data_IF_202886370943
#
_entry.id   IF_202886370943
#
_cell.length_a   1.000
_cell.length_b   1.000
_cell.length_c   1.000
_cell.angle_alpha   90.00
_cell.angle_beta   90.00
_cell.angle_gamma   90.00
#
_symmetry.space_group_name_H-M   'P 1'
#
loop_
_entity.id
_entity.type
_entity.pdbx_description
1 polymer ?
#
# COMPACT_ATOMS: atom_id res chain seq x y z
N UNK A 1 -11.72 18.03 0.76
CA UNK A 1 -10.60 17.67 -0.05
C UNK A 1 -9.69 16.14 -0.03
N UNK A 2 -9.87 16.05 -1.10
CA UNK A 2 -9.29 14.22 -1.36
C UNK A 2 -7.80 14.88 -2.15
N UNK A 3 -6.62 14.05 -1.46
CA UNK A 3 -5.04 14.39 -2.16
C UNK A 3 -4.87 12.73 -2.84
N UNK A 4 -4.79 12.64 -3.77
CA UNK A 4 -4.24 11.57 -4.33
C UNK A 4 -2.86 11.24 -4.69
N UNK A 5 -1.99 11.25 -4.71
CA UNK A 5 -0.28 10.89 -4.87
C UNK A 5 -0.36 9.57 -5.94
N UNK A 6 0.42 10.07 -7.01
CA UNK A 6 1.06 9.00 -8.13
C UNK A 6 1.71 7.60 -8.02
N UNK A 7 0.67 6.86 -7.92
CA UNK A 7 1.94 5.15 -7.97
C UNK A 7 2.27 5.58 -9.81
N UNK A 8 3.24 4.78 -9.16
CA UNK A 8 4.14 4.67 -10.93
C UNK A 8 3.72 4.12 -11.98
N UNK A 9 2.43 3.79 -11.91
CA UNK A 9 1.73 2.87 -13.10
C UNK A 9 0.15 3.71 -13.56
N UNK A 10 0.48 5.16 -13.47
CA UNK A 10 -0.80 5.72 -13.72
C UNK A 10 -2.37 5.98 -13.36
N UNK A 11 -2.13 4.99 -12.79
CA UNK A 11 -3.33 4.66 -11.81
C UNK A 11 -3.86 5.42 -11.04
N UNK A 12 -2.90 6.60 -10.33
CA UNK A 12 -3.49 7.86 -9.58
C UNK A 12 -4.39 8.93 -9.93
N UNK A 13 -4.41 8.80 -11.63
CA UNK A 13 -5.17 9.88 -12.43
C UNK A 13 -6.19 9.31 -12.63
N UNK A 14 -6.73 7.87 -12.82
CA UNK A 14 -8.21 7.88 -13.46
C UNK A 14 -8.79 7.81 -12.18
N UNK A 15 -8.20 7.10 -10.94
CA UNK A 15 -8.61 7.46 -9.72
C UNK A 15 -9.23 8.94 -9.12
N UNK A 16 -8.47 9.80 -10.09
CA UNK A 16 -8.60 11.44 -8.95
C UNK A 16 -9.58 11.74 -10.58
N UNK A 17 -9.78 11.37 -11.49
CA UNK A 17 -10.27 11.75 -12.86
C UNK A 17 -12.11 11.24 -12.31
N UNK A 18 -12.02 10.15 -11.74
CA UNK A 18 -13.41 9.36 -11.14
C UNK A 18 -14.19 10.42 -10.09
N UNK A 19 -12.86 10.68 -9.43
CA UNK A 19 -13.33 11.61 -7.97
C UNK A 19 -13.87 12.77 -8.84
N UNK A 20 -13.18 13.78 -9.53
CA UNK A 20 -13.71 14.61 -10.20
C UNK A 20 -14.78 14.45 -10.65
N UNK A 21 -15.28 13.70 -11.73
CA UNK A 21 -16.69 13.34 -12.31
C UNK A 21 -17.78 13.31 -10.88
N UNK A 22 -17.51 12.47 -9.60
CA UNK A 22 -18.30 12.69 -8.83
C UNK A 22 -18.60 13.58 -7.83
N UNK A 23 -17.77 15.13 -8.39
CA UNK A 23 -17.98 16.20 -7.54
C UNK A 23 -16.83 16.28 -6.81
N UNK A 24 -16.12 15.73 -6.09
CA UNK A 24 -15.19 15.78 -4.88
C UNK A 24 -14.25 16.59 -5.51
N UNK A 25 -13.65 17.52 -4.39
CA UNK A 25 -12.44 18.74 -4.79
C UNK A 25 -11.47 17.12 -4.51
N UNK A 26 -10.39 16.98 -5.79
CA UNK A 26 -9.62 15.99 -5.57
C UNK A 26 -8.18 16.91 -6.35
N UNK A 27 -6.87 16.58 -5.53
CA UNK A 27 -5.25 17.56 -6.06
C UNK A 27 -5.05 16.03 -6.17
N UNK A 28 -4.02 15.92 -7.17
CA UNK A 28 -2.88 15.10 -7.68
C UNK A 28 -1.80 15.45 -7.15
N UNK A 29 -0.97 15.38 -6.39
CA UNK A 29 0.50 15.35 -5.83
C UNK A 29 1.27 14.59 -6.31
N UNK A 30 2.74 14.60 -6.81
CA UNK A 30 3.73 13.63 -7.13
C UNK A 30 3.85 12.89 -5.66
N UNK A 31 4.64 11.85 -5.93
CA UNK A 31 4.96 10.94 -4.71
C UNK A 31 6.00 11.47 -4.08
N UNK A 32 7.34 12.12 -4.43
CA UNK A 32 7.98 12.91 -4.19
C UNK A 32 7.33 14.19 -3.00
N UNK A 33 6.28 14.74 -2.94
CA UNK A 33 6.06 15.96 -2.51
C UNK A 33 4.97 15.49 -1.60
N UNK A 34 5.00 13.96 -0.90
CA UNK A 34 3.85 13.28 0.11
C UNK A 34 4.66 14.32 1.29
N UNK A 35 5.70 14.22 1.64
CA UNK A 35 6.28 14.87 3.06
C UNK A 35 6.07 16.64 3.37
N UNK A 36 5.97 17.07 1.79
CA UNK A 36 5.56 18.14 2.23
C UNK A 36 4.14 18.87 2.47
N UNK A 37 3.01 17.94 1.65
CA UNK A 37 1.78 18.08 1.90
C UNK A 37 1.18 17.36 3.48
N UNK A 38 1.91 16.56 3.22
CA UNK A 38 1.41 15.59 4.99
C UNK A 38 1.16 16.56 5.85
N UNK A 39 2.01 17.82 6.15
CA UNK A 39 1.38 18.72 7.31
C UNK A 39 -0.18 19.42 7.22
N UNK A 40 -0.55 19.27 6.13
CA UNK A 40 -2.11 19.65 5.10
C UNK A 40 -3.31 18.53 5.77
N UNK A 41 -2.78 17.64 5.99
CA UNK A 41 -3.56 16.06 5.58
C UNK A 41 -4.17 15.99 7.07
N UNK A 42 -5.27 15.47 6.99
CA UNK A 42 -6.15 14.91 8.42
C UNK A 42 -6.20 13.65 8.33
N UNK A 43 -6.27 12.99 7.61
CA UNK A 43 -6.31 11.55 7.40
C UNK A 43 -5.84 10.79 6.18
N UNK A 44 -5.16 9.90 5.88
CA UNK A 44 -4.80 8.97 5.14
C UNK A 44 -5.52 8.09 4.90
N UNK A 45 -6.06 7.38 3.78
CA UNK A 45 -6.67 6.64 3.25
C UNK A 45 -6.20 6.01 2.50
N UNK A 46 -5.94 4.31 2.33
CA UNK A 46 -5.26 3.42 1.79
C UNK A 46 -5.66 1.90 0.84
N UNK A 47 -5.60 1.67 -0.12
CA UNK A 47 -6.10 0.39 -0.44
C UNK A 47 -4.74 -0.48 -0.23
N UNK A 48 -5.41 -2.16 0.27
CA UNK A 48 -3.67 -3.11 0.05
C UNK A 48 -4.76 -4.23 -0.44
N UNK A 49 -3.06 -4.38 -1.17
CA UNK A 49 -3.73 -5.98 -1.92
C UNK A 49 -3.74 -6.79 -0.66
N UNK A 50 -2.75 -7.20 -0.08
CA UNK A 50 -2.92 -8.68 1.16
C UNK A 50 -2.40 -7.87 2.47
N UNK A 51 -3.67 -8.92 3.46
CA UNK A 51 -3.05 -8.19 4.66
C UNK A 51 -2.75 -9.70 5.30
N UNK A 52 -1.43 -9.22 5.83
CA UNK A 52 -1.01 -10.14 6.81
C UNK A 52 -1.71 -10.72 8.14
N UNK A 53 -1.17 -12.03 8.78
CA UNK A 53 -1.43 -12.54 9.89
C UNK A 53 -0.71 -11.77 11.03
N UNK A 54 0.52 -10.98 11.17
CA UNK A 54 0.91 -10.06 11.89
C UNK A 54 0.20 -8.81 11.79
N UNK A 55 -0.69 -8.51 10.84
CA UNK A 55 -1.76 -7.17 10.55
C UNK A 55 -0.77 -6.22 9.82
N UNK A 56 0.66 -6.71 9.32
CA UNK A 56 1.03 -6.03 8.25
C UNK A 56 0.40 -6.00 7.03
N UNK A 57 0.75 -5.11 6.36
CA UNK A 57 -0.03 -4.75 4.86
C UNK A 57 0.93 -4.94 3.81
N UNK A 58 0.92 -5.74 2.66
CA UNK A 58 1.23 -5.46 1.20
C UNK A 58 0.24 -4.52 0.04
N UNK A 59 1.11 -3.45 0.05
CA UNK A 59 0.65 -2.41 -0.55
C UNK A 59 1.04 -1.97 -1.80
N UNK A 60 0.57 -1.52 -2.72
CA UNK A 60 1.31 -1.02 -4.07
C UNK A 60 2.52 -0.07 -3.63
N UNK A 61 3.23 -0.18 -4.08
CA UNK A 61 4.86 0.79 -4.06
C UNK A 61 4.74 2.03 -3.93
N UNK A 62 5.73 2.71 -2.68
CA UNK A 62 5.24 4.20 -2.44
C UNK A 62 4.58 3.94 -0.89
N UNK A 63 3.11 3.00 -0.33
CA UNK A 63 2.52 2.81 0.42
C UNK A 63 3.15 2.92 1.52
N UNK A 64 4.27 2.44 1.76
CA UNK A 64 5.03 2.56 2.90
C UNK A 64 5.54 3.96 3.16
N UNK A 65 5.91 4.69 1.94
CA UNK A 65 6.67 5.92 2.62
C UNK A 65 5.66 7.06 2.51
N UNK A 66 4.09 7.20 2.42
CA UNK A 66 2.70 7.46 3.02
C UNK A 66 2.88 6.88 4.69
N UNK A 67 2.95 5.98 4.87
CA UNK A 67 2.63 5.54 6.13
C UNK A 67 3.23 6.17 7.08
N UNK A 68 4.53 6.11 6.80
CA UNK A 68 5.64 6.57 7.47
C UNK A 68 6.01 8.02 7.72
N UNK A 69 5.58 9.13 6.66
CA UNK A 69 5.30 10.49 6.72
C UNK A 69 3.72 10.79 7.72
N UNK A 70 2.97 9.75 7.43
CA UNK A 70 1.82 10.06 8.62
C UNK A 70 2.08 10.01 9.76
N UNK A 71 2.58 8.91 10.04
CA UNK A 71 3.43 8.35 11.37
C UNK A 71 4.01 9.93 12.24
N UNK A 72 4.76 9.85 11.02
CA UNK A 72 5.56 11.43 11.56
C UNK A 72 4.88 12.53 12.08
N UNK A 73 3.77 12.77 11.16
CA UNK A 73 2.89 13.92 11.53
C UNK A 73 2.02 14.01 12.20
N UNK A 74 1.76 12.33 13.07
CA UNK A 74 0.64 11.85 13.72
C UNK A 74 -0.74 11.94 13.18
N UNK A 75 -0.62 11.87 11.86
CA UNK A 75 -1.90 11.31 11.03
C UNK A 75 -3.03 9.87 10.83
N UNK A 76 -3.23 9.89 10.90
CA UNK A 76 -4.10 8.30 11.24
C UNK A 76 -4.27 8.21 9.76
N UNK A 77 -3.42 6.68 9.63
CA UNK A 77 -3.51 5.96 8.67
C UNK A 77 -4.86 4.77 8.36
N UNK A 78 -6.05 4.81 7.61
CA UNK A 78 -7.12 4.19 7.63
C UNK A 78 -6.91 3.27 6.28
N UNK A 79 -6.73 2.19 6.51
CA UNK A 79 -7.13 1.03 5.70
C UNK A 79 -7.92 0.28 5.18
N UNK A 80 -8.51 0.57 4.00
CA UNK A 80 -9.26 -0.43 3.02
C UNK A 80 -9.52 -1.82 2.46
N UNK A 81 -9.33 -2.86 3.44
CA UNK A 81 -9.51 -3.94 3.01
C UNK A 81 -10.72 -4.82 3.40
N UNK A 82 -11.39 -5.77 2.11
CA UNK A 82 -12.58 -6.45 2.93
C UNK A 82 -11.78 -7.58 2.90
N UNK A 83 -12.64 -8.58 3.92
CA UNK A 83 -12.09 -9.87 4.60
C UNK A 83 -11.70 -10.61 3.71
N UNK A 84 -11.82 -10.92 2.21
CA UNK A 84 -11.17 -11.65 1.75
C UNK A 84 -9.69 -11.55 1.21
N UNK A 85 -9.13 -10.64 1.66
CA UNK A 85 -7.79 -10.25 1.53
C UNK A 85 -6.74 -10.08 2.95
N UNK A 86 -7.36 -10.90 3.46
CA UNK A 86 -6.56 -11.41 4.72
C UNK A 86 -6.10 -12.58 4.87
N UNK A 87 -4.93 -12.74 4.35
CA UNK A 87 -3.90 -14.33 4.57
C UNK A 87 -3.32 -14.64 5.54
N UNK A 88 -3.52 -16.08 6.31
CA UNK A 88 -3.00 -16.35 7.34
C UNK A 88 -1.73 -16.15 7.51
N UNK A 89 -0.87 -16.19 6.53
CA UNK A 89 0.69 -16.18 5.88
C UNK A 89 1.14 -15.57 7.22
N UNK A 90 2.39 -15.64 7.76
CA UNK A 90 3.39 -15.01 8.63
C UNK A 90 4.73 -15.22 7.95
N UNK A 91 4.71 -13.57 7.60
CA UNK A 91 6.34 -13.24 7.09
C UNK A 91 7.41 -13.39 8.45
N UNK A 92 7.76 -14.80 8.01
CA UNK A 92 9.25 -14.98 8.87
C UNK A 92 10.04 -13.52 8.55
N UNK A 93 10.81 -12.70 8.92
CA UNK A 93 11.43 -11.69 8.56
C UNK A 93 12.76 -11.62 7.58
N UNK A 94 13.35 -12.80 7.10
CA UNK A 94 14.28 -13.32 6.28
C UNK A 94 13.74 -13.31 4.82
N UNK A 95 12.70 -13.27 4.54
CA UNK A 95 12.54 -13.64 2.58
C UNK A 95 11.53 -12.22 2.17
N UNK A 96 11.78 -11.45 2.36
CA UNK A 96 11.49 -10.17 1.95
C UNK A 96 11.63 -10.20 0.39
N UNK A 97 12.55 -10.46 -0.22
CA UNK A 97 12.54 -11.11 -1.56
C UNK A 97 11.71 -11.94 -2.54
N UNK A 98 10.93 -12.77 -1.89
CA UNK A 98 9.70 -13.56 -1.50
C UNK A 98 8.22 -12.58 -2.53
N UNK A 99 8.51 -11.41 -1.22
CA UNK A 99 6.95 -10.43 -1.16
C UNK A 99 7.12 -9.48 -2.01
N UNK A 100 8.32 -8.91 -2.36
CA UNK A 100 8.37 -7.92 -3.59
C UNK A 100 8.56 -8.59 -5.22
N UNK A 101 6.68 -8.53 -5.85
CA UNK A 101 6.86 -9.37 -7.35
C UNK A 101 8.06 -7.88 -7.65
N UNK A 102 8.61 -8.29 -8.88
CA UNK A 102 9.50 -7.55 -9.97
C UNK A 102 8.82 -7.49 -10.67
N UNK A 103 8.55 -6.53 -12.08
CA UNK A 103 8.17 -6.46 -13.20
C UNK A 103 9.31 -5.82 -13.97
N UNK A 104 8.75 -6.18 -15.31
CA UNK A 104 9.36 -5.26 -16.22
C UNK A 104 10.15 -4.20 -15.68
N UNK A 105 11.77 -3.68 -15.93
CA UNK A 105 11.54 -2.84 -15.76
C UNK A 105 11.51 -1.61 -16.65
N UNK A 106 10.84 -1.62 -18.29
CA UNK A 106 10.34 -0.73 -18.99
C UNK A 106 9.38 0.06 -18.37
N UNK A 107 8.81 -0.13 -17.10
CA UNK A 107 8.14 1.54 -16.94
C UNK A 107 8.96 1.87 -16.27
N UNK A 108 10.00 1.73 -15.90
CA UNK A 108 11.11 2.80 -14.92
C UNK A 108 11.94 2.94 -15.91
N UNK A 109 12.19 2.44 -16.83
CA UNK A 109 13.36 2.71 -18.23
C UNK A 109 13.04 2.51 -19.78
N UNK A 110 12.81 3.17 -20.66
CA UNK A 110 12.56 2.71 -21.85
C UNK A 110 13.37 1.56 -22.63
N UNK A 111 13.35 0.84 -23.38
CA UNK A 111 14.06 0.10 -23.96
C UNK A 111 14.74 1.21 -25.34
N UNK A 112 14.68 2.15 -25.48
CA UNK A 112 14.72 3.21 -26.76
C UNK A 112 16.00 3.57 -25.97
N UNK A 113 16.68 3.99 -24.94
CA UNK A 113 17.75 3.88 -23.97
C UNK A 113 18.70 3.24 -24.16
N UNK A 114 18.59 2.24 -25.17
CA UNK A 114 19.42 1.04 -24.90
C UNK A 114 21.19 0.93 -24.78
N UNK A 115 21.81 2.23 -25.30
CA UNK A 115 23.41 2.36 -24.91
C UNK A 115 23.38 2.27 -23.08
N UNK A 116 22.55 2.99 -22.35
CA UNK A 116 22.70 2.98 -20.57
C UNK A 116 22.36 1.67 -20.20
N UNK A 117 21.41 1.01 -21.18
CA UNK A 117 21.03 -0.19 -20.55
C UNK A 117 21.78 -1.68 -20.02
N UNK A 118 22.86 -1.80 -20.49
CA UNK A 118 24.19 -2.45 -20.69
C UNK A 118 25.24 -2.40 -19.20
N UNK A 119 24.84 -1.43 -19.03
CA UNK A 119 25.61 -0.62 -17.25
C UNK A 119 24.91 -0.36 -16.00
N UNK A 120 23.34 -0.25 -16.36
CA UNK A 120 22.80 -0.01 -15.35
C UNK A 120 21.70 -1.75 -14.98
N UNK A 121 22.01 -1.88 -13.75
CA UNK A 121 20.87 -2.08 -13.31
C UNK A 121 19.57 -1.98 -12.46
N UNK A 122 18.07 -1.97 -13.17
CA UNK A 122 16.90 -1.26 -12.68
C UNK A 122 15.81 -2.50 -12.47
N UNK A 123 15.52 -2.26 -10.75
CA UNK A 123 14.54 -2.67 -10.25
C UNK A 123 13.41 -2.27 -10.08
N UNK A 124 12.54 -2.84 -10.27
CA UNK A 124 10.43 -2.31 -10.70
C UNK A 124 9.96 -3.48 -9.64
N UNK A 125 9.77 -3.07 -8.63
CA UNK A 125 9.12 -3.71 -7.19
C UNK A 125 7.40 -3.03 -7.50
N UNK A 126 6.80 -3.80 -7.51
CA UNK A 126 5.31 -3.22 -7.42
C UNK A 126 4.48 -3.44 -6.39
N UNK A 127 4.90 -4.04 -5.41
CA UNK A 127 4.09 -4.01 -4.01
C UNK A 127 5.36 -3.87 -2.39
N UNK A 128 5.19 -3.15 -1.64
CA UNK A 128 5.89 -2.86 -0.84
C UNK A 128 4.75 -3.26 1.17
N UNK A 129 6.19 -3.31 1.74
CA UNK A 129 5.45 -4.00 2.90
C UNK A 129 5.20 -2.95 4.46
N UNK A 130 3.78 -2.58 4.63
CA UNK A 130 3.66 -1.82 5.19
C UNK A 130 3.71 -2.05 6.90
N UNK A 131 4.54 -2.15 7.89
CA UNK A 131 4.20 -3.04 8.98
C UNK A 131 3.12 -2.02 9.84
N UNK A 132 2.46 -3.05 10.49
CA UNK A 132 1.30 -3.00 11.12
C UNK A 132 0.93 -1.85 12.57
N UNK A 133 2.78 -1.39 12.47
CA UNK A 133 2.82 -0.20 13.63
C UNK A 133 2.36 1.26 13.34
N UNK A 134 2.35 1.12 11.98
CA UNK A 134 1.86 2.84 10.93
C UNK A 134 0.52 2.74 10.32
N UNK A 135 -0.01 1.52 11.08
CA UNK A 135 -1.83 1.27 10.80
C UNK A 135 -2.36 1.78 11.96
N UNK A 136 -3.36 2.74 11.69
CA UNK A 136 -4.30 3.26 12.81
C UNK A 136 -5.70 2.36 12.83
N UNK A 137 -6.52 1.59 11.91
CA UNK A 137 -7.78 1.63 11.26
C UNK A 137 -7.88 0.35 10.63
N UNK A 138 -8.00 -0.41 10.29
CA UNK A 138 -8.86 -1.47 8.91
C UNK A 138 -10.21 -1.37 9.27
N UNK A 139 -10.68 -1.17 7.89
CA UNK A 139 -11.92 -0.67 7.74
C UNK A 139 -12.68 -1.89 6.58
N UNK A 140 -13.28 -2.98 7.30
CA UNK A 140 -13.37 -4.47 6.25
C UNK A 140 -15.15 -4.06 6.53
N UNK A 141 -16.03 -5.11 5.53
CA UNK A 141 -17.31 -5.40 5.46
C UNK A 141 -18.76 -5.31 6.69
N UNK A 142 -17.11 -6.35 8.02
CA UNK A 142 -17.77 -6.25 9.19
C UNK A 142 -17.97 -4.71 9.73
N UNK A 143 -17.10 -4.09 9.63
CA UNK A 143 -16.89 -3.14 10.49
C UNK A 143 -15.36 -2.63 10.37
N UNK A 144 -15.39 -1.69 11.75
CA UNK A 144 -13.89 -1.00 12.35
C UNK A 144 -13.31 -1.70 12.87
N UNK A 145 -11.94 -2.23 12.98
CA UNK A 145 -10.87 -3.13 13.28
C UNK A 145 -9.50 -2.68 13.84
N UNK A 146 -8.90 -2.78 15.02
CA UNK A 146 -7.48 -2.62 15.34
C UNK A 146 -6.91 -3.36 14.67
N UNK A 147 -5.66 -3.13 14.27
CA UNK A 147 -4.69 -3.92 13.82
C UNK A 147 -4.39 -5.22 14.77
N UNK A 148 -4.33 -4.91 16.13
CA UNK A 148 -4.57 -6.16 17.01
C UNK A 148 -5.74 -7.42 16.60
N UNK A 149 -7.03 -6.82 16.31
CA UNK A 149 -7.90 -7.74 16.09
C UNK A 149 -7.89 -8.42 15.12
N UNK A 150 -7.22 -7.93 14.07
CA UNK A 150 -6.85 -9.16 13.02
C UNK A 150 -6.41 -10.84 12.92
N UNK A 151 -5.49 -10.72 14.36
CA UNK A 151 -5.23 -12.29 14.53
C UNK A 151 -6.77 -12.47 14.55
N UNK A 152 -7.52 -12.28 15.42
CA UNK A 152 -9.01 -13.28 15.46
C UNK A 152 -9.75 -13.13 14.28
N UNK A 153 -10.02 -12.27 13.57
CA UNK A 153 -10.65 -12.36 12.37
C UNK A 153 -9.97 -13.80 11.75
N UNK A 154 -8.61 -13.83 11.61
CA UNK A 154 -8.08 -14.72 10.84
C UNK A 154 -8.65 -16.19 11.88
N UNK A 155 -8.66 -16.08 12.87
CA UNK A 155 -9.10 -17.45 14.08
C UNK A 155 -10.64 -17.48 13.27
N UNK A 156 -11.51 -16.85 13.09
CA UNK A 156 -12.86 -16.88 12.39
C UNK A 156 -12.76 -17.24 11.33
N UNK A 157 -11.79 -17.02 10.11
CA UNK A 157 -12.35 -17.04 9.16
C UNK A 157 -11.66 -18.28 8.30
N UNK A 158 -10.13 -18.71 8.78
CA UNK A 158 -9.40 -19.65 8.89
C UNK A 158 -9.06 -20.99 9.72
N UNK A 159 -9.10 -22.37 9.31
CA UNK A 159 -8.72 -23.17 10.37
C UNK A 159 -6.78 -23.28 10.51
N UNK A 160 -6.11 -23.27 11.81
CA UNK A 160 -5.16 -23.28 11.70
C UNK A 160 -4.06 -24.54 10.96
N UNK A 161 -5.25 -25.55 10.74
CA UNK A 161 -4.29 -26.46 9.52
C UNK A 161 -4.10 -25.84 8.26
N UNK A 162 -4.63 -24.93 7.72
CA UNK A 162 -4.40 -24.36 6.55
C UNK A 162 -3.95 -22.91 6.04
N UNK A 163 -2.93 -22.95 7.12
CA UNK A 163 -1.75 -21.99 7.00
C UNK A 163 -1.28 -22.23 6.14
N UNK A 164 -0.53 -23.45 5.56
CA UNK A 164 0.97 -23.58 4.99
C UNK A 164 0.45 -23.86 3.64
N UNK A 165 -0.43 -23.50 2.91
CA UNK A 165 -1.04 -24.07 1.46
C UNK A 165 -0.43 -23.24 0.58
#
# INVERSE_FOLDING_TARGET
QAMTTECFWLQGHELAVSLGKSKIQTTVIADSAIFAIMSRVNKVIIGTHTVMASGGLRAVCGSHIVALAAKHYSVPVIVLAPMYKLSPQFLCSYDQDAFNSFVSPEGVLKYSDGAILSKVHVYNPVFDYVPPELVTLFISNTGGHAPSYVYRLLSELYHPEDNDL
#
